data_IF_537122259517
#
_entry.id   IF_537122259517
#
_cell.length_a   1.000
_cell.length_b   1.000
_cell.length_c   1.000
_cell.angle_alpha   90.00
_cell.angle_beta   90.00
_cell.angle_gamma   90.00
#
_symmetry.space_group_name_H-M   'P 1'
#
loop_
_entity.id
_entity.type
_entity.pdbx_description
1 polymer ?
#
# COMPACT_ATOMS: atom_id res chain seq x y z
N UNK A 1 0.81 -23.17 -8.99
CA UNK A 1 0.08 -24.77 -8.75
C UNK A 1 0.29 -25.91 -9.17
N UNK A 2 0.52 -27.05 -8.25
CA UNK A 2 0.20 -28.43 -8.79
C UNK A 2 -0.18 -29.17 -7.89
N UNK A 3 -0.26 -30.67 -8.53
CA UNK A 3 -1.26 -31.20 -7.90
C UNK A 3 -1.17 -31.46 -6.30
N UNK A 4 0.07 -31.51 -5.52
CA UNK A 4 0.65 -31.17 -4.15
C UNK A 4 0.09 -30.11 -3.36
N UNK A 5 0.17 -28.62 -4.42
CA UNK A 5 -0.05 -27.51 -3.86
C UNK A 5 -1.48 -26.96 -4.59
N UNK A 6 -2.31 -27.00 -4.82
CA UNK A 6 -3.30 -26.74 -5.58
C UNK A 6 -4.19 -25.23 -5.16
N UNK A 7 -3.81 -24.42 -4.16
CA UNK A 7 -3.76 -23.38 -3.73
C UNK A 7 -2.45 -22.53 -3.94
N UNK A 8 -1.31 -23.19 -3.60
CA UNK A 8 0.20 -22.62 -4.03
C UNK A 8 0.78 -22.74 -2.99
N UNK A 9 2.02 -22.19 -2.57
CA UNK A 9 2.95 -22.92 -2.27
C UNK A 9 3.13 -21.73 0.04
N UNK A 10 1.59 -20.80 -0.46
CA UNK A 10 1.73 -20.27 0.51
C UNK A 10 2.13 -18.67 0.30
N UNK A 11 2.98 -18.07 -0.86
CA UNK A 11 3.73 -17.03 -0.92
C UNK A 11 2.60 -16.09 -1.31
N UNK A 12 1.33 -16.69 -1.86
CA UNK A 12 0.18 -15.56 -2.21
C UNK A 12 0.77 -15.01 -3.91
N UNK A 13 1.67 -15.67 -4.12
CA UNK A 13 2.34 -14.80 -5.63
C UNK A 13 1.73 -15.58 -6.62
N UNK A 14 1.46 -15.52 -7.94
CA UNK A 14 0.36 -16.01 -8.76
C UNK A 14 1.12 -15.42 -10.00
N UNK A 15 1.36 -16.16 -11.11
CA UNK A 15 1.82 -15.81 -12.45
C UNK A 15 1.04 -15.69 -13.39
N UNK A 16 0.42 -14.53 -14.10
CA UNK A 16 -0.46 -14.83 -15.00
C UNK A 16 -0.08 -14.45 -16.42
N UNK A 17 -0.11 -15.14 -17.21
CA UNK A 17 0.14 -15.35 -18.51
C UNK A 17 -1.03 -15.49 -19.64
N UNK A 18 -1.29 -14.12 -20.41
CA UNK A 18 -2.68 -13.77 -21.08
C UNK A 18 -1.94 -13.73 -22.97
N UNK A 19 -2.21 -14.52 -23.72
CA UNK A 19 -1.98 -14.93 -24.93
C UNK A 19 -3.46 -15.15 -25.79
N UNK A 20 -2.89 -14.26 -26.43
CA UNK A 20 -3.97 -14.23 -27.97
C UNK A 20 -3.95 -14.03 -29.34
N UNK A 21 -3.99 -14.54 -30.20
CA UNK A 21 -3.72 -13.89 -31.60
C UNK A 21 -4.53 -12.62 -32.37
N UNK A 22 -3.41 -12.43 -32.75
CA UNK A 22 -3.53 -10.69 -33.39
C UNK A 22 -3.84 -9.52 -32.19
N UNK A 23 -3.16 -10.06 -30.85
CA UNK A 23 -3.79 -8.61 -29.82
C UNK A 23 -3.09 -8.05 -29.85
N UNK A 24 -3.53 -6.64 -29.65
CA UNK A 24 -3.06 -5.35 -30.02
C UNK A 24 -2.30 -4.75 -28.56
N UNK A 25 -3.22 -5.17 -27.09
CA UNK A 25 -3.14 -4.57 -25.70
C UNK A 25 -3.74 -5.70 -25.04
N UNK A 26 -3.39 -5.70 -23.82
CA UNK A 26 -3.65 -6.42 -22.60
C UNK A 26 -4.35 -5.44 -21.29
N UNK A 27 -5.34 -5.85 -20.48
CA UNK A 27 -5.50 -5.13 -19.49
C UNK A 27 -6.32 -6.15 -18.32
N UNK A 28 -5.99 -6.31 -17.35
CA UNK A 28 -6.17 -7.16 -16.19
C UNK A 28 -7.24 -6.62 -15.11
N UNK A 29 -7.82 -7.24 -14.46
CA UNK A 29 -8.56 -6.83 -13.51
C UNK A 29 -8.21 -8.22 -12.05
N UNK A 30 -7.28 -7.67 -11.53
CA UNK A 30 -6.97 -8.89 -9.97
C UNK A 30 -8.15 -9.47 -9.12
N UNK A 31 -8.73 -8.75 -9.07
CA UNK A 31 -10.27 -9.58 -8.43
C UNK A 31 -11.28 -8.61 -8.63
N UNK A 32 -12.25 -8.85 -9.46
CA UNK A 32 -13.51 -8.50 -9.89
C UNK A 32 -14.66 -8.55 -9.49
N UNK A 33 -14.17 -9.44 -8.16
CA UNK A 33 -15.75 -9.02 -7.29
C UNK A 33 -16.25 -8.23 -6.33
N UNK A 34 -15.54 -6.99 -6.51
CA UNK A 34 -15.79 -5.80 -5.83
C UNK A 34 -16.47 -4.65 -6.87
N UNK A 35 -15.51 -4.18 -7.77
CA UNK A 35 -15.58 -3.56 -9.01
C UNK A 35 -14.48 -3.73 -9.84
N UNK A 36 -15.40 -3.69 -11.21
CA UNK A 36 -13.98 -3.64 -12.52
C UNK A 36 -13.30 -2.72 -12.27
N UNK A 37 -12.13 -2.79 -12.60
CA UNK A 37 -10.59 -1.81 -12.01
C UNK A 37 -9.56 -2.60 -13.15
N UNK A 38 -9.95 -2.45 -14.48
CA UNK A 38 -8.71 -3.07 -14.96
C UNK A 38 -7.61 -1.86 -15.47
N UNK A 39 -6.15 -2.97 -15.15
CA UNK A 39 -5.32 -2.04 -15.00
C UNK A 39 -4.09 -2.88 -16.58
N UNK A 40 -3.69 -1.60 -17.17
CA UNK A 40 -2.36 -1.87 -17.98
C UNK A 40 -1.45 -3.57 -17.95
N UNK A 41 -1.50 -4.07 -19.00
CA UNK A 41 -0.62 -5.27 -18.53
C UNK A 41 -0.14 -5.25 -19.79
N UNK A 42 0.98 -4.69 -20.39
CA UNK A 42 1.99 -4.07 -20.92
C UNK A 42 2.16 -5.19 -22.18
N UNK A 43 2.83 -6.68 -21.37
CA UNK A 43 3.30 -7.89 -21.88
C UNK A 43 2.84 -8.81 -21.86
N UNK A 44 1.41 -9.10 -21.68
CA UNK A 44 0.42 -10.03 -21.86
C UNK A 44 0.95 -10.94 -20.04
N UNK A 45 2.17 -10.35 -19.43
CA UNK A 45 2.37 -10.94 -17.92
C UNK A 45 2.87 -10.17 -16.78
N UNK A 46 2.81 -11.18 -16.11
CA UNK A 46 2.22 -10.34 -14.58
C UNK A 46 2.57 -11.47 -13.50
N UNK A 47 3.38 -11.12 -12.41
CA UNK A 47 3.33 -12.43 -10.90
C UNK A 47 3.05 -11.35 -9.91
N UNK A 48 1.30 -11.37 -9.51
CA UNK A 48 0.19 -10.44 -8.76
C UNK A 48 1.07 -11.12 -7.16
N UNK A 49 0.93 -10.21 -6.07
CA UNK A 49 0.97 -10.95 -4.74
C UNK A 49 -0.58 -10.81 -4.22
N UNK A 50 -1.05 -11.65 -4.06
CA UNK A 50 -2.41 -11.44 -2.95
C UNK A 50 -1.68 -11.99 -1.46
N UNK A 51 -2.49 -11.08 -0.94
CA UNK A 51 -1.54 -10.57 0.71
C UNK A 51 -2.81 -11.24 2.10
N UNK A 52 -3.81 -11.18 1.47
CA UNK A 52 -4.87 -11.62 2.03
C UNK A 52 -4.65 -13.05 2.79
N UNK A 53 -4.49 -13.21 4.03
CA UNK A 53 -4.05 -14.09 4.77
C UNK A 53 -4.94 -15.70 4.34
N UNK A 54 -4.47 -16.71 4.61
CA UNK A 54 -5.12 -18.05 4.24
C UNK A 54 -5.74 -18.54 2.82
N UNK A 55 -6.50 -18.91 2.58
CA UNK A 55 -6.89 -19.64 1.24
C UNK A 55 -7.68 -18.97 0.97
N UNK A 56 -8.10 -17.97 0.06
CA UNK A 56 -9.02 -16.81 -0.58
C UNK A 56 -9.28 -16.80 -2.67
N UNK A 57 -10.44 -16.89 -2.88
CA UNK A 57 -10.91 -16.81 -4.09
C UNK A 57 -10.83 -15.85 -4.48
N UNK A 58 -10.39 -15.32 -5.81
CA UNK A 58 -10.35 -14.18 -6.49
C UNK A 58 -11.28 -14.65 -7.68
N UNK A 59 -11.70 -13.29 -8.50
CA UNK A 59 -12.02 -13.07 -9.81
C UNK A 59 -11.34 -12.26 -10.67
N UNK A 60 -10.26 -13.16 -11.12
CA UNK A 60 -10.04 -12.51 -12.21
C UNK A 60 -10.15 -12.30 -13.44
N UNK A 61 -10.75 -10.97 -14.36
CA UNK A 61 -10.79 -11.08 -15.36
C UNK A 61 -9.89 -10.35 -15.85
N UNK A 62 -10.00 -10.82 -17.71
CA UNK A 62 -8.81 -10.37 -18.55
C UNK A 62 -9.48 -10.23 -19.84
N UNK A 63 -8.69 -8.52 -20.42
CA UNK A 63 -9.69 -8.03 -21.59
C UNK A 63 -8.66 -7.88 -22.67
N UNK A 64 -8.51 -8.67 -23.76
CA UNK A 64 -7.75 -8.63 -24.61
C UNK A 64 -8.50 -7.36 -26.00
N UNK A 65 -7.71 -6.69 -26.36
CA UNK A 65 -7.83 -5.33 -27.29
C UNK A 65 -6.86 -6.09 -28.70
N UNK A 66 -7.72 -6.18 -29.74
CA UNK A 66 -7.08 -6.40 -31.17
C UNK A 66 -7.70 -4.95 -32.00
N UNK A 67 -7.22 -5.15 -33.40
CA UNK A 67 -7.38 -4.57 -34.33
C UNK A 67 -9.03 -4.19 -34.59
N UNK A 68 -9.40 -3.16 -35.45
CA UNK A 68 -10.25 -2.29 -35.46
C UNK A 68 -11.66 -2.61 -34.08
N UNK A 69 -10.88 -2.32 -32.95
CA UNK A 69 -11.94 -1.70 -31.60
C UNK A 69 -12.21 -3.36 -31.28
N UNK A 70 -11.68 -4.42 -31.45
CA UNK A 70 -12.65 -5.75 -31.34
C UNK A 70 -11.82 -5.96 -29.59
N UNK A 71 -12.65 -6.62 -28.87
CA UNK A 71 -12.11 -7.00 -27.86
C UNK A 71 -12.78 -8.49 -27.00
N UNK A 72 -11.74 -8.96 -26.62
CA UNK A 72 -12.65 -10.27 -25.75
C UNK A 72 -11.90 -10.21 -24.29
N UNK A 73 -13.06 -10.37 -23.50
CA UNK A 73 -13.15 -10.85 -21.98
C UNK A 73 -13.12 -12.12 -21.99
N UNK A 74 -11.96 -12.55 -20.39
CA UNK A 74 -12.29 -13.68 -20.00
C UNK A 74 -11.95 -13.91 -18.91
N UNK A 75 -13.22 -14.03 -18.02
CA UNK A 75 -12.90 -14.47 -16.60
C UNK A 75 -12.69 -16.06 -16.05
N UNK A 76 -11.71 -15.67 -15.28
CA UNK A 76 -11.44 -16.61 -14.16
C UNK A 76 -11.19 -16.62 -12.61
N UNK A 77 -11.83 -17.73 -12.32
CA UNK A 77 -11.55 -17.76 -10.65
C UNK A 77 -9.78 -18.33 -10.10
N UNK A 78 -9.50 -17.71 -9.04
CA UNK A 78 -7.77 -18.56 -8.82
C UNK A 78 -8.22 -18.24 -7.30
N UNK A 79 -8.06 -19.59 -6.86
CA UNK A 79 -7.69 -19.60 -5.16
C UNK A 79 -6.23 -19.36 -5.19
N UNK A 80 -6.06 -18.85 -3.92
CA UNK A 80 -4.46 -18.11 -3.39
C UNK A 80 -4.27 -18.77 -2.17
N UNK A 81 -3.46 -19.48 -1.69
CA UNK A 81 -3.01 -19.58 -0.05
C UNK A 81 -1.80 -18.06 -0.03
N UNK A 82 -1.94 -16.93 0.88
CA UNK A 82 -1.19 -16.68 1.60
C UNK A 82 -0.56 -16.97 3.27
N UNK A 83 0.64 -17.39 3.23
CA UNK A 83 0.82 -18.01 4.91
C UNK A 83 1.85 -16.80 5.45
N UNK A 84 1.93 -15.32 4.56
CA UNK A 84 2.52 -14.33 5.58
C UNK A 84 2.12 -14.42 7.01
N UNK A 85 2.74 -14.65 8.03
CA UNK A 85 2.15 -13.77 9.42
C UNK A 85 3.88 -13.75 9.82
N UNK A 86 3.44 -12.18 10.05
CA UNK A 86 4.18 -11.22 10.67
C UNK A 86 4.59 -11.61 12.51
N UNK A 87 5.71 -11.16 13.09
CA UNK A 87 6.36 -11.47 14.08
C UNK A 87 5.01 -10.99 14.83
N UNK A 88 4.57 -11.36 16.42
CA UNK A 88 3.47 -10.94 16.94
C UNK A 88 4.00 -10.27 17.75
N UNK A 89 5.50 -9.58 18.04
CA UNK A 89 5.71 -8.45 18.71
C UNK A 89 5.42 -6.77 17.85
N UNK A 90 5.69 -7.60 16.49
CA UNK A 90 5.56 -6.25 15.36
C UNK A 90 4.07 -5.83 15.66
N UNK A 91 3.08 -6.77 15.72
CA UNK A 91 1.82 -6.37 16.15
C UNK A 91 1.33 -5.94 17.07
N UNK A 92 1.93 -6.48 18.14
CA UNK A 92 1.36 -5.69 19.57
C UNK A 92 2.02 -4.32 19.61
N UNK A 93 3.30 -4.07 19.38
CA UNK A 93 4.18 -2.97 18.97
C UNK A 93 3.10 -2.05 18.60
N UNK A 94 2.72 -2.24 17.06
CA UNK A 94 1.76 -1.09 16.39
C UNK A 94 0.50 -0.90 16.85
N UNK A 95 -0.05 -2.29 17.42
CA UNK A 95 -1.72 -2.05 17.54
C UNK A 95 -2.07 -2.24 19.30
N UNK A 96 -0.78 -2.21 20.33
CA UNK A 96 -1.03 -2.08 21.62
C UNK A 96 -1.88 -3.66 21.88
N UNK A 97 -1.80 -4.32 21.09
CA UNK A 97 -3.00 -5.77 21.50
C UNK A 97 -4.06 -5.91 20.95
N UNK A 98 -4.97 -4.79 21.26
CA UNK A 98 -5.52 -4.21 20.44
C UNK A 98 -6.23 -2.73 19.35
N UNK A 99 -5.81 -1.98 20.11
CA UNK A 99 -5.64 -0.54 19.23
C UNK A 99 -4.70 0.02 20.31
N UNK A 100 -3.86 1.18 19.20
CA UNK A 100 -2.81 2.17 19.43
C UNK A 100 -3.31 3.43 18.65
N UNK A 101 -2.69 4.07 18.96
CA UNK A 101 -2.55 5.87 18.56
C UNK A 101 -1.31 6.20 18.51
N UNK A 102 -0.61 6.84 17.40
CA UNK A 102 0.72 7.20 17.05
C UNK A 102 0.45 8.50 16.85
N UNK A 103 1.51 9.49 17.16
CA UNK A 103 1.53 10.81 16.65
C UNK A 103 3.03 11.07 16.41
N UNK A 104 3.42 11.99 16.01
CA UNK A 104 4.77 12.49 15.37
C UNK A 104 5.10 13.20 16.44
N UNK A 105 6.23 12.88 17.26
CA UNK A 105 6.83 13.10 18.37
C UNK A 105 8.05 14.55 18.13
N UNK A 106 6.92 15.66 18.05
CA UNK A 106 7.73 16.81 17.69
C UNK A 106 9.08 17.31 18.64
N UNK A 107 9.17 16.45 20.10
CA UNK A 107 10.09 16.81 20.93
C UNK A 107 11.52 16.02 21.00
N UNK A 108 11.68 15.20 19.35
CA UNK A 108 12.54 14.71 19.07
C UNK A 108 13.37 15.41 17.67
N UNK A 109 14.39 15.44 17.79
CA UNK A 109 15.43 15.88 16.83
C UNK A 109 15.42 14.95 15.64
N UNK A 110 15.16 14.85 14.48
CA UNK A 110 15.49 13.75 13.32
C UNK A 110 14.15 13.09 13.32
N UNK A 111 12.82 13.46 13.75
CA UNK A 111 11.82 12.97 13.52
C UNK A 111 10.89 13.11 12.22
N UNK A 112 11.09 14.01 11.51
CA UNK A 112 11.18 14.33 10.02
C UNK A 112 12.02 14.44 9.36
N UNK A 113 12.46 14.08 8.00
CA UNK A 113 13.55 14.35 7.51
C UNK A 113 13.69 14.00 6.17
N UNK A 114 14.85 13.98 4.94
CA UNK A 114 14.92 13.74 3.87
C UNK A 114 16.45 13.36 3.73
N UNK A 115 16.35 12.72 2.83
CA UNK A 115 17.48 11.40 2.64
C UNK A 115 17.31 10.73 1.02
N UNK A 116 18.78 9.80 0.79
CA UNK A 116 18.38 9.43 -0.50
C UNK A 116 17.85 8.22 -0.19
N UNK A 117 17.00 7.80 -1.25
CA UNK A 117 16.32 6.35 -1.40
C UNK A 117 17.49 5.14 -1.98
N UNK A 118 17.62 4.67 -1.18
CA UNK A 118 19.01 3.48 -1.11
C UNK A 118 18.55 2.54 0.32
N UNK A 119 19.17 1.42 -0.03
CA UNK A 119 18.92 0.09 0.81
C UNK A 119 20.52 0.51 2.01
N UNK A 120 21.03 1.42 1.96
CA UNK A 120 22.15 1.60 2.46
C UNK A 120 22.18 2.45 3.61
N UNK A 121 21.10 3.58 4.00
CA UNK A 121 20.93 4.55 4.34
C UNK A 121 19.66 4.53 5.32
N UNK A 122 19.64 4.57 6.29
CA UNK A 122 18.16 4.82 6.95
C UNK A 122 17.73 6.35 7.97
N UNK A 123 19.02 7.07 7.61
CA UNK A 123 19.04 7.88 8.39
C UNK A 123 18.62 8.88 7.07
N UNK A 124 18.09 10.27 7.74
CA UNK A 124 17.68 11.53 6.43
C UNK A 124 18.84 12.24 6.18
N UNK A 125 19.56 12.08 5.38
CA UNK A 125 21.11 12.34 4.79
C UNK A 125 20.97 13.79 4.57
N UNK A 126 19.70 14.10 4.21
CA UNK A 126 19.63 15.47 2.90
C UNK A 126 19.44 16.40 4.10
N UNK A 127 18.25 16.45 4.82
CA UNK A 127 17.74 17.36 5.81
C UNK A 127 17.34 16.79 6.62
N UNK A 128 17.02 16.90 8.03
CA UNK A 128 16.32 16.46 9.31
C UNK A 128 15.68 17.99 10.23
N UNK A 129 14.64 17.50 10.55
CA UNK A 129 13.83 18.98 11.10
C UNK A 129 14.79 18.63 12.51
N UNK A 130 14.43 19.90 13.78
CA UNK A 130 14.85 20.56 14.75
C UNK A 130 13.93 20.04 15.47
N UNK A 131 13.49 20.20 16.49
CA UNK A 131 12.51 19.59 17.26
C UNK A 131 11.51 21.26 17.42
N UNK A 132 10.63 20.73 17.37
CA UNK A 132 9.67 21.45 16.84
C UNK A 132 9.14 22.39 15.54
N UNK A 133 10.31 21.53 14.54
CA UNK A 133 10.48 22.85 13.01
C UNK A 133 9.12 22.86 12.54
N UNK A 134 8.21 22.05 12.92
CA UNK A 134 6.96 22.46 11.46
C UNK A 134 5.67 23.03 12.40
N UNK A 135 5.80 23.37 13.96
CA UNK A 135 4.84 23.85 14.76
C UNK A 135 4.81 25.53 14.01
N UNK A 136 5.92 26.24 13.50
CA UNK A 136 5.65 27.32 13.10
C UNK A 136 4.81 27.74 11.85
N UNK A 137 4.82 26.40 11.44
CA UNK A 137 4.30 26.52 9.26
C UNK A 137 2.99 25.69 8.90
N UNK A 138 3.14 24.37 10.00
CA UNK A 138 2.40 23.29 9.38
C UNK A 138 2.16 22.49 10.67
N UNK A 139 1.62 22.81 11.88
CA UNK A 139 1.34 22.45 13.28
C UNK A 139 0.41 21.00 12.55
N UNK A 140 -0.47 20.81 11.83
CA UNK A 140 -1.18 20.04 11.62
C UNK A 140 -0.58 18.66 11.03
N UNK A 141 1.01 18.97 10.99
CA UNK A 141 1.47 17.42 11.38
C UNK A 141 1.70 16.57 12.34
N UNK A 142 1.65 17.33 13.64
CA UNK A 142 1.78 16.94 14.76
C UNK A 142 0.62 16.57 15.43
N UNK A 143 -0.34 17.48 15.10
CA UNK A 143 -1.79 17.22 15.76
C UNK A 143 -2.39 15.58 14.65
N UNK A 144 -2.02 15.50 13.78
CA UNK A 144 -2.69 14.39 12.33
C UNK A 144 -2.45 12.76 13.88
N UNK A 145 -2.92 12.33 13.98
CA UNK A 145 -3.05 10.99 14.42
C UNK A 145 -3.18 9.68 13.65
N UNK A 146 -2.54 8.53 13.66
CA UNK A 146 -2.96 7.61 13.47
C UNK A 146 -2.73 6.27 14.00
N UNK A 147 -4.28 5.93 13.85
CA UNK A 147 -4.45 4.80 14.98
C UNK A 147 -4.78 3.51 14.18
N UNK A 148 -3.91 2.67 14.68
CA UNK A 148 -3.92 1.07 14.31
C UNK A 148 -4.61 0.04 14.81
N UNK A 149 -5.57 -0.50 14.52
CA UNK A 149 -6.51 -1.78 15.36
C UNK A 149 -6.36 -2.95 14.67
N UNK A 150 -6.34 -3.41 15.60
CA UNK A 150 -6.36 -5.65 15.54
C UNK A 150 -8.21 -5.92 15.57
N UNK A 151 -8.35 -6.32 14.60
CA UNK A 151 -9.83 -6.63 15.02
C UNK A 151 -10.08 -8.20 14.75
N UNK A 152 -11.16 -9.33 14.59
CA UNK A 152 -11.49 -10.24 14.83
C UNK A 152 -11.34 -10.82 12.98
N UNK A 153 -11.40 -9.78 12.27
CA UNK A 153 -11.38 -9.90 10.74
C UNK A 153 -10.11 -9.28 10.02
N UNK A 154 -9.44 -8.78 11.05
CA UNK A 154 -8.07 -8.21 10.16
C UNK A 154 -7.69 -7.10 10.96
N UNK A 155 -6.39 -5.76 10.56
CA UNK A 155 -6.39 -4.71 10.96
C UNK A 155 -6.65 -3.51 9.97
N UNK A 156 -7.18 -2.20 10.81
CA UNK A 156 -7.11 -1.22 10.21
C UNK A 156 -6.74 -0.04 10.28
N UNK A 157 -5.84 1.25 9.79
CA UNK A 157 -5.57 2.22 10.22
C UNK A 157 -6.66 2.93 9.57
N UNK A 158 -6.47 3.79 10.83
CA UNK A 158 -7.62 4.97 10.91
C UNK A 158 -6.44 6.36 11.12
N UNK A 159 -6.98 7.19 10.07
CA UNK A 159 -5.81 8.78 9.99
C UNK A 159 -7.30 10.09 10.45
N UNK A 160 -6.60 10.47 11.11
CA UNK A 160 -7.11 11.59 11.99
C UNK A 160 -6.27 12.60 11.43
N UNK A 161 -6.95 14.10 10.69
CA UNK A 161 -6.50 15.12 10.21
C UNK A 161 -6.68 15.99 10.84
N UNK A 162 -7.19 16.55 11.93
CA UNK A 162 -8.21 17.42 12.32
C UNK A 162 -8.14 19.23 12.15
N UNK A 163 -6.56 19.54 11.71
CA UNK A 163 -6.37 20.71 11.32
C UNK A 163 -5.69 20.80 9.93
N UNK A 164 -6.38 19.84 9.10
CA UNK A 164 -5.61 19.24 7.68
C UNK A 164 -4.61 18.37 7.54
N UNK A 165 -4.32 17.83 6.73
CA UNK A 165 -3.03 17.22 6.16
C UNK A 165 -1.79 17.55 6.01
N UNK A 166 -0.77 17.51 6.01
CA UNK A 166 0.75 17.98 6.10
C UNK A 166 0.98 16.90 5.01
N UNK A 167 1.19 17.96 3.88
CA UNK A 167 1.57 17.67 2.29
C UNK A 167 2.44 18.23 2.23
N UNK A 168 3.31 18.11 0.78
CA UNK A 168 3.67 18.89 -0.19
C UNK A 168 2.35 18.64 -1.15
N UNK A 169 1.98 19.68 -1.79
CA UNK A 169 0.84 19.84 -3.26
C UNK A 169 2.56 18.96 -4.48
N UNK A 170 1.53 18.90 -5.43
CA UNK A 170 2.00 18.41 -6.94
C UNK A 170 1.88 17.25 -6.96
N UNK A 171 3.40 16.51 -6.30
CA UNK A 171 2.73 15.06 -6.44
C UNK A 171 1.81 13.96 -5.89
N UNK A 172 0.80 14.93 -4.84
CA UNK A 172 -0.38 14.56 -4.92
C UNK A 172 -1.57 14.46 -5.93
N UNK A 173 -1.18 15.63 -6.57
CA UNK A 173 -2.47 16.09 -7.74
C UNK A 173 -3.45 15.19 -8.16
N UNK A 174 -4.38 15.68 -7.88
CA UNK A 174 -5.04 14.69 -8.18
C UNK A 174 -5.49 13.18 -7.49
N UNK A 175 -4.98 13.11 -6.63
CA UNK A 175 -4.57 11.63 -5.61
C UNK A 175 -5.72 11.87 -4.20
N UNK A 176 -6.09 12.94 -3.60
CA UNK A 176 -6.57 13.27 -2.20
C UNK A 176 -7.39 14.44 -2.74
N UNK A 177 -8.74 14.17 -2.31
CA UNK A 177 -9.99 15.60 -2.33
C UNK A 177 -9.22 16.43 -1.13
N UNK A 178 -8.88 17.61 -1.28
CA UNK A 178 -8.89 18.65 -1.04
C UNK A 178 -7.36 19.08 -0.77
N UNK A 179 -6.66 18.29 -1.74
CA UNK A 179 -5.17 18.77 -1.99
C UNK A 179 -5.17 19.40 -3.19
N UNK A 180 -4.57 20.49 -3.11
CA UNK A 180 -4.49 21.24 -4.84
C UNK A 180 -3.04 21.02 -5.21
N UNK A 181 -3.03 20.84 -7.19
CA UNK A 181 -2.44 20.43 -7.89
C UNK A 181 -1.00 21.65 -7.81
N UNK A 182 -1.00 22.40 -6.93
CA UNK A 182 0.34 23.23 -6.80
C UNK A 182 0.40 23.61 -5.74
N UNK A 183 1.85 24.23 -4.72
CA UNK A 183 1.54 24.72 -3.66
C UNK A 183 2.96 24.25 -3.14
N UNK A 184 3.31 25.14 -1.73
CA UNK A 184 3.91 24.59 -0.92
C UNK A 184 4.00 23.47 0.05
N UNK A 185 4.70 23.38 0.93
CA UNK A 185 4.06 22.04 1.95
C UNK A 185 3.47 22.90 2.99
N UNK A 186 2.78 22.49 3.43
CA UNK A 186 1.72 23.04 4.43
C UNK A 186 0.67 22.18 4.63
N UNK A 187 -0.51 22.53 5.74
CA UNK A 187 -1.53 21.77 5.86
C UNK A 187 -2.48 22.08 5.34
N UNK A 188 -3.34 20.95 4.34
CA UNK A 188 -4.36 20.89 3.47
C UNK A 188 -5.66 20.05 3.83
N UNK A 189 -7.11 20.82 3.34
CA UNK A 189 -8.34 20.31 3.63
C UNK A 189 -8.24 18.78 3.40
N UNK A 190 -8.07 17.78 3.53
CA UNK A 190 -7.82 16.22 4.31
C UNK A 190 -8.42 15.84 5.60
N UNK A 191 -9.48 15.17 5.89
CA UNK A 191 -9.78 14.84 7.42
C UNK A 191 -9.44 13.59 7.61
N UNK A 192 -8.82 12.96 6.70
CA UNK A 192 -7.95 11.87 6.73
C UNK A 192 -9.37 10.89 6.07
N UNK A 193 -9.33 9.28 6.87
CA UNK A 193 -10.11 8.16 6.24
C UNK A 193 -9.56 7.01 7.48
N UNK A 194 -10.23 5.84 7.13
CA UNK A 194 -9.81 4.92 7.38
C UNK A 194 -9.25 3.71 6.20
N UNK A 195 -8.52 3.00 6.49
CA UNK A 195 -8.72 1.65 5.60
C UNK A 195 -8.26 0.39 6.39
N UNK A 196 -8.60 -0.59 5.62
CA UNK A 196 -8.11 -2.07 6.15
C UNK A 196 -6.24 -1.96 5.51
N UNK A 197 -5.65 -2.52 6.18
CA UNK A 197 -4.67 -3.37 5.84
C UNK A 197 -4.34 -4.53 6.19
N UNK A 198 -2.97 -4.95 5.65
CA UNK A 198 -2.40 -6.38 5.87
C UNK A 198 -1.15 -6.17 6.09
N UNK A 199 -0.61 -6.87 6.78
CA UNK A 199 1.03 -7.43 7.01
C UNK A 199 1.33 -8.00 5.57
N UNK A 200 2.60 -7.83 4.96
CA UNK A 200 3.23 -8.63 3.95
C UNK A 200 4.67 -8.15 4.45
N UNK A 201 5.65 -9.27 3.62
CA UNK A 201 7.41 -9.38 3.29
C UNK A 201 7.46 -7.74 3.09
N UNK A 202 8.33 -7.39 3.25
CA UNK A 202 9.22 -6.03 2.43
C UNK A 202 9.26 -6.62 1.48
N UNK A 203 9.05 -5.93 0.42
CA UNK A 203 9.26 -5.87 -1.03
C UNK A 203 10.29 -5.18 -1.72
N UNK A 204 11.09 -4.11 -0.25
CA UNK A 204 12.19 -3.38 -0.58
C UNK A 204 13.55 -4.35 -0.17
N UNK A 205 14.28 -4.19 -0.65
CA UNK A 205 15.77 -4.69 -0.62
C UNK A 205 16.48 -3.66 0.28
N UNK A 206 15.79 -3.26 1.36
CA UNK A 206 16.47 -2.98 2.33
C UNK A 206 17.60 -4.02 3.08
N UNK A 207 18.95 -3.34 2.73
CA UNK A 207 20.07 -3.76 3.12
C UNK A 207 20.23 -4.18 4.52
N UNK A 208 20.73 -5.90 4.71
CA UNK A 208 20.85 -6.54 5.72
C UNK A 208 21.64 -5.46 6.72
N UNK A 209 21.91 -4.95 6.05
CA UNK A 209 22.73 -3.58 7.57
C UNK A 209 21.96 -2.84 7.97
N UNK A 210 21.33 -2.27 7.26
CA UNK A 210 19.52 -1.31 8.24
C UNK A 210 18.61 -2.20 9.25
N UNK A 211 18.53 -1.72 10.31
CA UNK A 211 17.27 -2.52 11.01
C UNK A 211 16.23 -2.21 9.94
N UNK A 212 15.42 -3.24 9.90
CA UNK A 212 14.39 -4.23 9.65
C UNK A 212 14.16 -5.13 10.20
N UNK A 213 12.51 -5.21 10.03
CA UNK A 213 11.98 -6.22 10.43
C UNK A 213 11.03 -6.94 9.21
N UNK A 214 11.72 -6.29 8.11
CA UNK A 214 11.17 -7.20 6.68
C UNK A 214 9.76 -7.24 6.67
N UNK A 215 8.99 -6.73 7.24
CA UNK A 215 7.79 -6.71 7.61
C UNK A 215 6.96 -5.02 6.88
N UNK A 216 6.30 -5.45 5.91
CA UNK A 216 5.86 -4.12 5.86
C UNK A 216 3.76 -3.83 5.74
N UNK A 217 3.21 -2.85 5.90
CA UNK A 217 2.03 -2.94 5.59
C UNK A 217 1.72 -2.60 4.31
N UNK A 218 0.28 -3.02 3.66
CA UNK A 218 -0.06 -2.84 2.77
C UNK A 218 -1.86 -2.48 3.01
N UNK A 219 -1.82 -1.25 2.66
CA UNK A 219 -3.49 -0.44 2.84
C UNK A 219 -4.37 -0.84 1.47
N UNK A 220 -5.46 -1.17 1.84
CA UNK A 220 -6.58 -1.46 1.20
C UNK A 220 -7.65 -0.30 0.88
N UNK A 221 -8.08 -0.10 -0.12
CA UNK A 221 -8.63 1.09 -0.14
C UNK A 221 -8.47 3.14 -0.73
N UNK A 222 -9.32 3.48 -0.73
CA UNK A 222 -8.75 4.64 -1.44
C UNK A 222 -8.69 5.83 -0.40
N UNK A 223 -8.87 5.86 0.65
CA UNK A 223 -8.66 6.88 1.38
C UNK A 223 -7.87 6.80 2.60
N UNK A 224 -6.26 6.39 2.30
CA UNK A 224 -5.19 6.74 2.92
C UNK A 224 -4.62 7.09 2.06
#
# INVERSE_FOLDING_TARGET
>A
KTADLPNGDGSGDVAFTIKADNALSYRIDYDASDALSLVNLPTGKITKKYTKLGTNTYVVTAVVFGAGGTSTTVTKEVTVLSNFIPDPTIINNLTGGSSKTWVVDASVAGHFGVGEWNDKVSTPAWWSADINEKVGCCNCFYTSTFKFSKTASGYTLDVATPDGAFTKTGALAGGLPGIPGSGDEGCYAYSGGSSAFSFIPSSTGVAAAAPSTKTAILLSGTNT
#
